data_IF_000602974870
#
_entry.id   IF_000602974870
#
_cell.length_a   1.000
_cell.length_b   1.000
_cell.length_c   1.000
_cell.angle_alpha   90.00
_cell.angle_beta   90.00
_cell.angle_gamma   90.00
#
_symmetry.space_group_name_H-M   'P 1'
#
loop_
_entity.id
_entity.type
_entity.pdbx_description
1 polymer ?
#
# COMPACT_ATOMS: atom_id res chain seq x y z
N UNK A 1 -11.64 -3.01 -7.95
CA UNK A 1 -11.00 -3.90 -7.13
C UNK A 1 -9.82 -4.75 -7.63
N UNK A 2 -8.86 -4.63 -6.15
CA UNK A 2 -7.30 -5.45 -7.00
C UNK A 2 -7.54 -6.76 -7.02
N UNK A 3 -6.97 -7.51 -7.96
CA UNK A 3 -6.73 -9.37 -7.27
C UNK A 3 -5.86 -9.44 -6.15
N UNK A 4 -6.03 -10.30 -5.53
CA UNK A 4 -5.10 -10.13 -4.16
C UNK A 4 -4.04 -10.70 -4.59
N UNK A 5 -4.11 -12.08 -5.46
CA UNK A 5 -2.65 -12.73 -5.88
C UNK A 5 -1.94 -11.92 -6.64
N UNK A 6 -2.21 -11.25 -7.07
CA UNK A 6 -1.68 -9.98 -7.55
C UNK A 6 -0.87 -9.14 -6.97
N UNK A 7 -1.78 -8.52 -5.87
CA UNK A 7 -1.91 -7.81 -5.06
C UNK A 7 -0.51 -8.52 -4.07
N UNK A 8 -0.65 -9.74 -3.28
CA UNK A 8 0.58 -10.63 -2.90
C UNK A 8 2.21 -10.63 -3.41
N UNK A 9 1.82 -10.70 -4.99
CA UNK A 9 3.37 -10.09 -5.45
C UNK A 9 4.07 -9.26 -5.84
N UNK A 10 3.02 -8.07 -5.16
CA UNK A 10 3.16 -6.60 -5.17
C UNK A 10 4.03 -6.28 -4.03
N UNK A 11 3.04 -6.57 -2.82
CA UNK A 11 3.11 -6.20 -1.78
C UNK A 11 4.24 -6.80 -1.46
N UNK A 12 5.06 -6.27 -0.48
CA UNK A 12 6.06 -7.31 0.83
C UNK A 12 5.41 -8.07 1.56
N UNK A 13 6.11 -9.03 2.10
CA UNK A 13 5.45 -10.50 2.79
C UNK A 13 4.97 -9.79 4.38
N UNK A 14 5.60 -8.52 4.62
CA UNK A 14 4.81 -7.94 5.66
C UNK A 14 3.75 -7.18 5.54
N UNK A 15 3.36 -6.42 4.64
CA UNK A 15 2.04 -5.88 4.15
C UNK A 15 1.42 -6.92 3.86
N UNK A 16 1.38 -7.26 3.14
CA UNK A 16 0.91 -9.04 3.04
C UNK A 16 0.10 -9.86 4.31
N UNK A 17 1.49 -9.51 5.05
CA UNK A 17 0.35 -10.29 6.56
C UNK A 17 -0.19 -8.92 7.54
N UNK A 18 0.08 -8.01 6.95
CA UNK A 18 -1.21 -6.74 7.54
C UNK A 18 -2.57 -6.59 6.51
N UNK A 19 -2.46 -6.70 5.63
CA UNK A 19 -3.55 -7.39 4.67
C UNK A 19 -4.66 -7.72 5.37
N UNK A 20 -3.61 -9.08 5.18
CA UNK A 20 -4.50 -10.75 6.00
C UNK A 20 -5.20 -9.88 7.48
N UNK A 21 -4.53 -9.22 7.98
CA UNK A 21 -5.07 -8.74 9.36
C UNK A 21 -6.35 -7.79 9.75
N UNK A 22 -6.56 -7.12 8.36
CA UNK A 22 -6.77 -5.93 7.93
C UNK A 22 -8.54 -6.88 8.67
N UNK A 23 -9.33 -5.59 9.32
CA UNK A 23 -10.68 -5.88 9.60
C UNK A 23 -11.40 -5.52 7.86
N UNK A 24 -10.87 -4.68 7.46
CA UNK A 24 -11.46 -4.57 5.65
C UNK A 24 -11.92 -5.51 4.99
N UNK A 25 -10.38 -6.56 4.85
CA UNK A 25 -10.36 -7.08 4.51
C UNK A 25 -11.01 -8.70 5.16
N UNK A 26 -10.73 -8.58 5.74
CA UNK A 26 -11.86 -9.90 6.54
C UNK A 26 -13.08 -9.84 6.21
N UNK A 27 -13.89 -8.33 6.41
CA UNK A 27 -15.09 -8.55 6.06
C UNK A 27 -15.55 -9.14 4.54
N UNK A 28 -14.42 -8.62 3.37
CA UNK A 28 -14.71 -9.41 2.01
C UNK A 28 -14.70 -10.77 2.10
N UNK A 29 -15.65 -12.10 1.39
CA UNK A 29 -16.05 -13.62 2.48
C UNK A 29 -15.36 -14.20 1.41
N UNK A 30 -13.72 -13.77 1.55
CA UNK A 30 -12.63 -15.01 0.68
C UNK A 30 -12.67 -14.52 -0.77
N UNK A 31 -12.81 -13.33 -0.96
CA UNK A 31 -13.01 -13.07 -2.85
C UNK A 31 -11.75 -13.53 -3.07
N UNK A 32 -10.85 -13.38 -4.50
CA UNK A 32 -9.74 -13.22 -5.24
C UNK A 32 -9.82 -11.50 -5.53
N UNK A 33 -11.31 -10.54 -5.47
CA UNK A 33 -11.12 -9.56 -5.65
C UNK A 33 -10.97 -8.85 -4.18
N UNK A 34 -10.15 -7.64 -3.60
CA UNK A 34 -10.27 -6.98 -2.58
C UNK A 34 -10.50 -5.32 -2.73
N UNK A 35 -10.72 -4.90 -2.10
CA UNK A 35 -11.72 -3.30 -1.66
C UNK A 35 -10.73 -2.75 -0.30
N UNK A 36 -9.47 -3.73 -0.16
CA UNK A 36 -8.51 -3.28 1.04
C UNK A 36 -7.72 -2.75 0.72
N UNK A 37 -7.19 -2.57 -1.03
CA UNK A 37 -6.34 -2.24 -1.74
C UNK A 37 -6.89 -1.42 -2.89
N UNK A 38 -6.78 -0.39 -2.48
CA UNK A 38 -6.87 0.75 -3.79
C UNK A 38 -5.73 2.01 -4.25
N UNK A 39 -5.56 1.69 -5.56
CA UNK A 39 -4.89 2.65 -6.35
C UNK A 39 -5.61 3.53 -7.08
N UNK A 40 -5.40 5.05 -6.67
CA UNK A 40 -6.01 6.45 -7.34
C UNK A 40 -4.87 6.42 -8.30
N UNK A 41 -5.27 6.95 -9.38
CA UNK A 41 -5.40 7.55 -10.49
C UNK A 41 -4.99 9.13 -10.06
N UNK A 42 -3.63 9.66 -11.01
CA UNK A 42 -3.84 11.12 -10.79
C UNK A 42 -4.30 11.80 -11.73
N UNK A 43 -4.62 13.13 -11.26
CA UNK A 43 -5.77 13.89 -12.02
C UNK A 43 -5.02 14.22 -13.20
N UNK A 44 -3.71 13.97 -13.47
CA UNK A 44 -2.96 14.90 -14.18
C UNK A 44 -1.99 13.80 -14.61
N UNK A 45 -1.91 13.10 -16.07
CA UNK A 45 -0.90 12.76 -16.67
C UNK A 45 0.39 12.88 -15.88
N UNK A 46 1.32 12.18 -15.35
CA UNK A 46 2.80 12.01 -15.18
C UNK A 46 2.97 12.53 -13.74
N UNK A 47 1.60 12.66 -13.02
CA UNK A 47 2.18 13.16 -11.53
C UNK A 47 1.85 11.86 -10.44
N UNK A 48 2.08 11.79 -9.28
CA UNK A 48 2.36 10.36 -8.79
C UNK A 48 0.58 10.10 -8.43
N UNK A 49 0.60 8.26 -8.37
CA UNK A 49 -0.38 7.85 -8.14
C UNK A 49 -0.30 7.83 -6.48
N UNK A 50 -1.97 7.20 -5.72
CA UNK A 50 -2.22 7.19 -4.71
C UNK A 50 -2.49 5.05 -4.63
N UNK A 51 -1.59 4.55 -3.89
CA UNK A 51 -1.67 2.93 -3.34
C UNK A 51 -2.10 3.58 -2.00
N UNK A 52 -3.60 3.34 -1.67
CA UNK A 52 -3.76 2.98 -0.23
C UNK A 52 -4.28 1.46 -0.02
N UNK A 53 -3.41 0.77 1.07
CA UNK A 53 -3.50 -0.44 1.60
C UNK A 53 -4.08 -0.65 2.69
N UNK A 54 -5.04 -1.21 3.57
CA UNK A 54 -5.69 -1.18 4.64
C UNK A 54 -4.63 -2.81 5.57
N UNK A 55 -4.27 -2.12 6.18
CA UNK A 55 -3.65 -3.00 7.75
C UNK A 55 -4.10 -3.48 9.08
N UNK A 56 -3.68 -4.00 9.77
CA UNK A 56 -4.20 -4.58 11.06
C UNK A 56 -3.17 -3.71 11.71
N UNK A 57 -4.14 -3.17 12.57
CA UNK A 57 -3.42 -2.07 14.02
C UNK A 57 -2.24 -2.11 13.78
N UNK A 58 -1.93 -3.64 14.37
CA UNK A 58 -0.43 -3.85 15.17
C UNK A 58 0.48 -3.76 13.73
N UNK A 59 0.26 -3.84 12.29
CA UNK A 59 1.58 -3.76 11.34
C UNK A 59 1.40 -2.26 10.97
N UNK A 60 0.45 -1.30 10.92
CA UNK A 60 0.38 0.05 11.67
C UNK A 60 1.38 0.71 12.56
N UNK A 61 1.43 0.11 13.93
CA UNK A 61 2.56 0.27 14.97
C UNK A 61 3.76 0.49 14.50
N UNK A 62 4.03 -1.05 14.26
CA UNK A 62 4.76 -1.18 13.26
C UNK A 62 5.95 -0.16 12.85
N UNK A 63 5.29 0.48 11.48
CA UNK A 63 5.48 0.85 10.07
C UNK A 63 5.53 2.64 10.83
N UNK A 64 4.69 2.53 12.15
CA UNK A 64 4.73 4.11 12.55
C UNK A 64 5.83 4.66 13.36
N UNK A 65 6.25 3.16 13.94
CA UNK A 65 7.75 3.40 14.96
C UNK A 65 8.78 3.48 13.82
N UNK A 66 8.62 2.95 12.74
CA UNK A 66 9.97 2.92 11.77
C UNK A 66 10.10 4.04 11.30
N UNK A 67 8.92 4.56 10.95
CA UNK A 67 8.68 6.08 10.29
C UNK A 67 9.48 6.80 11.23
N UNK A 68 8.98 6.74 12.44
CA UNK A 68 9.44 7.48 13.50
C UNK A 68 11.17 7.49 13.86
N UNK A 69 11.29 6.45 13.92
CA UNK A 69 13.18 6.16 13.69
C UNK A 69 13.72 6.85 12.46
N UNK A 70 13.26 6.85 11.51
CA UNK A 70 13.72 7.32 10.01
C UNK A 70 14.86 5.74 9.76
N UNK A 71 14.52 4.55 10.05
CA UNK A 71 14.69 3.34 9.80
C UNK A 71 14.05 3.33 8.04
N UNK A 72 15.13 2.31 7.29
CA UNK A 72 14.27 2.29 5.71
C UNK A 72 13.13 1.49 5.78
N UNK A 73 12.59 1.80 5.29
CA UNK A 73 11.11 0.84 4.87
C UNK A 73 10.86 -0.01 4.01
N UNK A 74 12.22 -0.19 3.69
CA UNK A 74 12.35 -0.87 2.34
C UNK A 74 12.04 -2.65 2.57
N UNK A 75 12.11 -3.18 3.97
CA UNK A 75 12.23 -4.41 4.55
C UNK A 75 10.58 -4.62 5.02
N UNK A 76 10.19 -2.94 4.62
CA UNK A 76 8.18 -3.47 4.79
C UNK A 76 7.64 -3.26 3.58
N UNK A 77 7.79 -2.38 2.95
CA UNK A 77 7.17 -1.98 1.64
C UNK A 77 7.82 -3.11 0.88
N UNK A 78 8.87 -3.61 0.47
CA UNK A 78 9.59 -5.05 -0.56
C UNK A 78 10.38 -3.41 -1.74
N UNK A 79 11.03 -4.19 -2.07
CA UNK A 79 11.87 -3.07 -3.09
C UNK A 79 11.09 -2.49 -4.06
N UNK A 80 10.10 -3.10 -4.81
CA UNK A 80 9.01 -2.59 -5.62
C UNK A 80 8.64 -1.48 -5.33
N UNK A 81 7.84 -1.11 -4.45
CA UNK A 81 6.90 -0.48 -3.61
C UNK A 81 8.17 0.69 -3.14
N UNK A 82 9.37 0.27 -1.96
CA UNK A 82 9.75 1.47 -1.68
C UNK A 82 10.69 2.61 -2.63
N UNK A 83 11.16 1.69 -3.83
CA UNK A 83 11.87 2.15 -5.39
C UNK A 83 10.46 3.28 -5.51
N UNK A 84 9.26 2.38 -5.96
CA UNK A 84 8.46 3.43 -6.64
C UNK A 84 7.95 5.38 -5.76
N UNK A 85 7.80 4.21 -4.32
CA UNK A 85 7.53 5.55 -3.59
C UNK A 85 8.94 6.43 -3.40
N UNK A 86 9.98 6.28 -3.60
CA UNK A 86 11.44 7.13 -3.69
C UNK A 86 11.38 7.54 -4.55
N UNK A 87 10.71 7.46 -5.68
CA UNK A 87 10.48 8.36 -7.29
C UNK A 87 9.49 9.23 -7.13
N UNK A 88 8.46 9.09 -6.05
CA UNK A 88 7.71 10.02 -6.16
C UNK A 88 7.94 11.74 -5.95
N UNK A 89 7.36 12.80 -6.75
CA UNK A 89 7.54 13.54 -6.05
C UNK A 89 6.70 14.59 -5.06
N UNK A 90 5.56 13.62 -4.47
CA UNK A 90 5.06 14.18 -3.55
C UNK A 90 5.40 13.49 -2.66
N UNK A 91 5.61 14.56 -1.53
CA UNK A 91 6.18 14.42 0.07
C UNK A 91 5.00 14.76 1.29
N UNK A 92 4.44 14.27 2.10
CA UNK A 92 5.11 12.76 2.45
C UNK A 92 4.91 11.49 1.84
N UNK A 93 5.50 10.62 0.96
CA UNK A 93 5.15 10.04 -0.06
C UNK A 93 4.95 8.51 0.85
N UNK A 94 4.88 8.57 2.13
CA UNK A 94 4.02 7.59 3.18
C UNK A 94 3.48 8.03 3.91
N UNK A 95 2.41 7.89 4.24
CA UNK A 95 0.96 8.15 5.40
C UNK A 95 0.38 7.17 6.38
N UNK A 96 0.17 7.36 7.13
CA UNK A 96 -0.41 6.57 7.77
C UNK A 96 -1.72 6.83 8.36
N UNK A 97 -2.96 6.08 8.20
CA UNK A 97 -3.98 6.88 8.89
C UNK A 97 -5.31 5.89 9.50
N UNK A 98 -5.52 6.34 10.91
CA UNK A 98 -6.05 5.31 12.18
C UNK A 98 -7.06 4.96 11.90
N UNK A 99 -8.16 4.55 11.47
CA UNK A 99 -9.48 4.09 11.52
C UNK A 99 -9.93 2.62 12.39
N UNK A 100 -10.69 2.86 13.63
CA UNK A 100 -10.96 2.29 14.53
C UNK A 100 -9.53 0.92 15.05
N UNK A 101 -10.14 -0.35 14.61
CA UNK A 101 -9.01 -1.31 14.55
C UNK A 101 -8.25 -1.37 13.38
N UNK A 102 -7.87 -0.68 12.11
CA UNK A 102 -7.48 -0.94 11.38
C UNK A 102 -6.60 0.63 11.02
N UNK A 103 -5.61 0.67 10.24
CA UNK A 103 -4.58 1.20 9.95
C UNK A 103 -4.65 1.63 8.15
N UNK A 104 -4.85 3.00 7.94
CA UNK A 104 -4.91 2.69 6.35
C UNK A 104 -3.50 3.36 6.05
N UNK A 105 -2.52 2.83 5.66
CA UNK A 105 -1.83 3.58 4.86
C UNK A 105 -1.59 3.70 3.09
N UNK A 106 -0.92 4.64 3.24
CA UNK A 106 -1.00 5.67 1.56
C UNK A 106 0.30 6.00 1.21
N UNK A 107 0.96 5.21 0.37
CA UNK A 107 1.68 5.33 -0.57
C UNK A 107 1.38 6.03 -1.86
N UNK A 108 2.47 6.93 -1.61
CA UNK A 108 2.32 8.38 -3.19
C UNK A 108 3.63 7.36 -3.83
N UNK A 109 3.46 7.13 -4.88
CA UNK A 109 4.10 6.47 -6.07
C UNK A 109 4.57 7.17 -7.43
N UNK A 110 5.56 6.86 -7.55
CA UNK A 110 5.99 8.04 -8.98
C UNK A 110 5.35 7.40 -10.31
N UNK A 111 4.97 7.82 -11.24
CA UNK A 111 4.08 7.72 -11.98
C UNK A 111 4.37 6.27 -13.42
N UNK A 112 5.39 6.10 -12.94
CA UNK A 112 5.91 4.82 -14.02
C UNK A 112 5.68 3.80 -12.92
N UNK A 113 5.75 3.69 -11.52
CA UNK A 113 5.69 2.41 -10.67
C UNK A 113 4.04 2.57 -10.50
N UNK A 114 3.38 3.61 -9.89
CA UNK A 114 2.11 3.60 -10.00
C UNK A 114 1.40 3.25 -11.79
N UNK A 115 1.99 3.49 -12.63
CA UNK A 115 0.97 2.81 -13.94
C UNK A 115 1.27 1.08 -13.80
N UNK A 116 2.41 0.80 -13.58
CA UNK A 116 2.47 -0.69 -13.57
C UNK A 116 1.81 -1.30 -12.51
N UNK A 117 1.67 -1.17 -11.39
CA UNK A 117 0.39 -1.66 -10.71
C UNK A 117 -0.66 -1.84 -10.84
N UNK A 118 -1.16 -0.44 -11.91
CA UNK A 118 -2.43 -0.35 -12.33
C UNK A 118 -2.89 -1.03 -13.48
N UNK A 119 -1.76 -1.49 -14.22
CA UNK A 119 -2.03 -2.79 -15.25
C UNK A 119 -1.57 -4.08 -14.76
N UNK A 120 -1.09 -4.29 -13.14
CA UNK A 120 -0.88 -5.86 -13.18
C UNK A 120 -1.69 -6.09 -12.11
N UNK A 121 -2.77 -5.31 -11.35
CA UNK A 121 -3.31 -5.60 -10.31
C UNK A 121 -4.74 -5.08 -10.64
N UNK A 122 -5.09 -4.76 -11.38
CA UNK A 122 -6.46 -3.99 -11.89
C UNK A 122 -6.92 -4.35 -12.85
N UNK A 123 -7.89 -5.55 -13.43
CA UNK A 123 -8.67 -5.55 -14.62
C UNK A 123 -9.58 -4.83 -15.05
#
# INVERSE_FOLDING_TARGET
MADVGEVEGIVGPFLRAGLKTSWVRKKERGGRLTEAVRLHMPPVMGQDFRLEIWIGFCAGQTISQLMSTGDDLRDILGDYLHTATESSKTKPSVRLTWIGMDCKLDLMLGFAGGRMIHQTIFP
#
